data_IF_189470852970
#
_entry.id   IF_189470852970
#
_cell.length_a   1.000
_cell.length_b   1.000
_cell.length_c   1.000
_cell.angle_alpha   90.00
_cell.angle_beta   90.00
_cell.angle_gamma   90.00
#
_symmetry.space_group_name_H-M   'P 1'
#
loop_
_entity.id
_entity.type
_entity.pdbx_description
1 polymer ?
#
# COMPACT_ATOMS: atom_id res chain seq x y z
N UNK A 1 -6.51 20.68 38.44
CA UNK A 1 -7.36 19.80 37.64
C UNK A 1 -7.59 18.98 37.00
N UNK A 2 -7.89 17.96 36.68
CA UNK A 2 -7.76 16.65 35.75
C UNK A 2 -9.02 17.13 35.27
N UNK A 3 -8.37 17.12 33.83
CA UNK A 3 -9.58 17.08 33.14
C UNK A 3 -9.64 15.02 32.51
N UNK A 4 -10.63 14.63 33.10
CA UNK A 4 -11.04 13.24 32.59
C UNK A 4 -11.14 13.19 31.13
N UNK A 5 -10.42 12.10 30.19
CA UNK A 5 -10.65 11.48 28.96
C UNK A 5 -11.56 10.48 29.34
N UNK A 6 -12.53 10.87 28.94
CA UNK A 6 -14.29 9.53 28.98
C UNK A 6 -13.70 8.64 27.66
N UNK A 7 -12.72 7.82 28.28
CA UNK A 7 -13.08 6.61 26.87
C UNK A 7 -14.49 6.05 26.58
N UNK A 8 -14.92 6.40 25.30
CA UNK A 8 -16.51 5.88 25.06
C UNK A 8 -15.92 4.86 24.39
N UNK A 9 -16.54 3.35 24.66
CA UNK A 9 -16.14 2.05 24.37
C UNK A 9 -17.64 1.60 22.97
N UNK A 10 -17.02 2.84 22.21
CA UNK A 10 -18.12 2.45 20.66
C UNK A 10 -17.65 2.94 19.55
N UNK A 11 -17.30 1.68 18.99
CA UNK A 11 -17.41 1.94 17.46
C UNK A 11 -17.13 3.11 16.46
N UNK A 12 -16.17 3.94 16.39
CA UNK A 12 -15.88 4.80 15.62
C UNK A 12 -14.85 4.51 14.34
N UNK A 13 -15.31 4.10 13.03
CA UNK A 13 -14.67 3.53 11.75
C UNK A 13 -13.76 4.22 11.25
N UNK A 14 -13.88 5.90 11.67
CA UNK A 14 -13.42 7.09 10.76
C UNK A 14 -12.69 7.38 11.70
N UNK A 15 -11.22 8.14 10.85
CA UNK A 15 -10.25 9.34 11.69
C UNK A 15 -10.82 10.94 11.27
N UNK A 16 -10.89 11.27 12.56
CA UNK A 16 -11.91 12.81 12.56
C UNK A 16 -10.34 13.58 12.09
N UNK A 17 -10.37 14.33 10.62
CA UNK A 17 -9.82 15.35 10.68
C UNK A 17 -10.42 16.86 10.83
N UNK A 18 -9.36 17.26 11.75
CA UNK A 18 -9.57 18.99 12.28
C UNK A 18 -9.04 19.72 11.50
N UNK A 19 -9.95 20.47 10.04
CA UNK A 19 -9.59 21.70 9.95
C UNK A 19 -10.09 22.65 10.70
N UNK A 20 -9.10 23.62 10.46
CA UNK A 20 -9.44 24.95 11.06
C UNK A 20 -10.02 25.80 9.47
N UNK A 21 -11.37 25.67 9.68
CA UNK A 21 -12.15 26.07 8.57
C UNK A 21 -13.40 26.97 9.39
N UNK A 22 -13.71 28.41 9.40
CA UNK A 22 -14.99 28.73 9.61
C UNK A 22 -16.63 28.39 9.44
N UNK A 23 -15.93 27.35 8.27
CA UNK A 23 -17.63 26.59 7.96
C UNK A 23 -17.53 25.38 9.14
N UNK A 24 -18.94 25.44 9.58
CA UNK A 24 -19.36 24.49 10.73
C UNK A 24 -19.42 23.23 9.35
N UNK A 25 -18.77 21.87 9.95
CA UNK A 25 -18.21 20.77 9.06
C UNK A 25 -17.77 20.11 9.94
N UNK A 26 -17.49 18.59 9.96
CA UNK A 26 -16.73 17.90 10.54
C UNK A 26 -16.06 16.72 8.83
N UNK A 27 -15.04 16.95 9.12
CA UNK A 27 -14.42 16.12 7.73
C UNK A 27 -13.99 14.95 8.63
N UNK A 28 -14.50 13.72 7.76
CA UNK A 28 -13.93 12.28 8.14
C UNK A 28 -13.76 11.29 7.21
N UNK A 29 -12.51 10.83 7.49
CA UNK A 29 -11.66 9.83 6.18
C UNK A 29 -11.56 8.42 7.07
N UNK A 30 -11.94 7.40 6.06
CA UNK A 30 -12.50 5.94 6.61
C UNK A 30 -10.41 5.71 6.39
N UNK A 31 -9.92 4.89 7.67
CA UNK A 31 -9.26 3.95 7.31
C UNK A 31 -8.70 3.08 6.33
N UNK A 32 -9.92 2.76 5.79
CA UNK A 32 -9.58 2.31 3.96
C UNK A 32 -9.55 3.10 3.04
N UNK A 33 -9.46 4.34 2.85
CA UNK A 33 -9.32 5.70 1.81
C UNK A 33 -7.30 6.09 2.67
N UNK A 34 -6.96 5.84 3.56
CA UNK A 34 -5.64 5.90 3.60
C UNK A 34 -4.43 4.72 3.56
N UNK A 35 -5.50 3.50 3.32
CA UNK A 35 -4.85 2.27 2.82
C UNK A 35 -3.90 2.43 1.37
N UNK A 36 -5.42 3.15 0.66
CA UNK A 36 -5.10 3.02 -0.44
C UNK A 36 -4.06 4.33 -0.79
N UNK A 37 -4.52 5.57 -0.16
CA UNK A 37 -3.28 6.63 -0.59
C UNK A 37 -1.89 5.77 -0.27
N UNK A 38 -1.52 5.01 0.79
CA UNK A 38 -0.03 4.94 0.93
C UNK A 38 0.16 3.51 0.26
N UNK A 39 -1.05 2.85 -0.61
CA UNK A 39 -0.83 2.08 -1.41
C UNK A 39 -0.70 2.46 -2.66
N UNK A 40 -0.95 3.59 -3.36
CA UNK A 40 -0.44 4.26 -4.00
C UNK A 40 0.72 4.96 -4.51
N UNK A 41 1.51 5.94 -3.03
CA UNK A 41 2.64 6.27 -3.19
C UNK A 41 3.46 5.14 -2.95
N UNK A 42 3.30 4.28 -2.55
CA UNK A 42 3.96 2.98 -2.53
C UNK A 42 4.76 2.25 -3.90
N UNK A 43 3.25 2.30 -4.38
CA UNK A 43 4.11 1.39 -6.00
C UNK A 43 4.54 2.61 -6.85
N UNK A 44 3.80 3.71 -6.52
CA UNK A 44 5.16 5.24 -7.54
C UNK A 44 6.51 4.98 -7.17
N UNK A 45 6.82 4.25 -6.41
CA UNK A 45 8.18 4.13 -5.89
C UNK A 45 8.97 3.36 -6.86
N UNK A 46 9.96 3.71 -7.74
CA UNK A 46 11.00 2.61 -8.87
C UNK A 46 11.32 1.91 -7.81
N UNK A 47 11.45 0.51 -8.46
CA UNK A 47 11.56 -0.40 -8.19
C UNK A 47 11.03 -1.49 -7.08
N UNK A 48 9.97 -1.07 -6.58
CA UNK A 48 8.50 -1.67 -6.23
C UNK A 48 8.01 -2.05 -7.46
N UNK A 49 7.87 -3.76 -7.53
CA UNK A 49 7.59 -4.54 -8.41
C UNK A 49 5.27 -4.54 -8.85
N UNK A 50 5.10 -4.99 -7.00
CA UNK A 50 3.68 -5.18 -6.95
C UNK A 50 3.72 -5.01 -5.20
N UNK A 51 2.46 -4.78 -4.36
CA UNK A 51 2.27 -4.83 -3.16
C UNK A 51 1.22 -5.93 -3.11
N UNK A 52 1.20 -6.85 -2.01
CA UNK A 52 0.75 -7.82 -1.22
C UNK A 52 -0.74 -7.21 -1.04
N UNK A 53 -1.81 -8.02 -2.13
CA UNK A 53 -3.00 -8.31 -2.89
C UNK A 53 -3.35 -9.52 -2.15
N UNK A 54 -4.07 -9.99 -1.38
CA UNK A 54 -4.71 -10.86 -0.76
C UNK A 54 -5.27 -12.09 -2.01
N UNK A 55 -4.94 -13.44 -2.22
CA UNK A 55 -5.07 -13.84 -3.31
C UNK A 55 -6.74 -14.39 -3.75
N UNK A 56 -7.33 -13.57 -2.45
CA UNK A 56 -8.82 -13.50 -2.14
C UNK A 56 -9.38 -12.13 -3.68
N UNK A 57 -8.90 -11.82 -3.89
CA UNK A 57 -9.00 -10.63 -4.74
C UNK A 57 -9.24 -11.48 -6.33
N UNK A 58 -8.82 -12.40 -6.73
CA UNK A 58 -8.88 -12.90 -7.90
C UNK A 58 -9.83 -13.92 -7.82
N UNK A 59 -10.67 -14.55 -6.54
CA UNK A 59 -11.57 -15.44 -6.52
C UNK A 59 -13.11 -14.37 -6.05
N UNK A 60 -12.82 -13.19 -5.51
CA UNK A 60 -13.94 -12.69 -4.99
C UNK A 60 -14.27 -11.95 -6.02
N UNK A 61 -13.90 -11.43 -7.52
CA UNK A 61 -14.35 -11.34 -8.48
C UNK A 61 -15.90 -11.79 -9.07
N UNK A 62 -15.68 -13.51 -8.90
CA UNK A 62 -16.81 -14.36 -9.04
C UNK A 62 -17.57 -14.87 -7.43
N UNK A 63 -17.43 -13.74 -6.39
CA UNK A 63 -18.67 -13.55 -5.80
C UNK A 63 -19.19 -12.17 -5.61
N UNK A 64 -18.48 -10.71 -6.11
CA UNK A 64 -19.30 -10.21 -6.38
C UNK A 64 -18.75 -8.74 -4.87
N UNK A 65 -17.46 -9.73 -3.95
CA UNK A 65 -17.32 -8.59 -3.36
C UNK A 65 -15.72 -8.02 -3.81
N UNK A 66 -15.85 -6.86 -3.72
CA UNK A 66 -14.51 -5.69 -3.90
C UNK A 66 -13.43 -5.80 -2.89
N UNK A 67 -13.11 -6.80 -2.41
CA UNK A 67 -12.30 -6.70 -1.24
C UNK A 67 -10.74 -6.59 -1.76
N UNK A 68 -10.58 -5.38 -2.09
CA UNK A 68 -9.16 -4.94 -2.54
C UNK A 68 -8.67 -5.37 -1.88
N UNK A 69 -7.35 -6.08 -1.97
CA UNK A 69 -6.45 -6.74 -0.80
C UNK A 69 -5.10 -5.21 -0.62
N UNK A 70 -5.20 -4.51 0.05
CA UNK A 70 -4.61 -3.58 -0.30
C UNK A 70 -3.22 -3.41 0.30
N UNK A 71 -1.89 -4.37 0.38
CA UNK A 71 -0.78 -5.00 0.57
C UNK A 71 -0.63 -3.97 1.90
N UNK A 72 -1.24 -3.06 2.20
CA UNK A 72 -1.24 -2.19 3.46
C UNK A 72 -2.07 -2.44 4.52
N UNK A 73 -1.52 -2.49 6.17
CA UNK A 73 -2.29 -2.22 7.24
C UNK A 73 -2.13 -1.42 8.08
N UNK A 74 -3.00 -0.46 8.54
CA UNK A 74 -3.37 0.32 9.19
C UNK A 74 -3.75 -0.16 11.00
N UNK A 75 -2.33 0.72 11.82
CA UNK A 75 -3.21 0.09 12.97
C UNK A 75 -2.90 1.69 13.55
N UNK A 76 -3.89 2.11 14.58
CA UNK A 76 -3.76 3.41 15.45
C UNK A 76 -3.49 3.04 16.55
N UNK A 77 -2.67 3.71 17.29
CA UNK A 77 -2.22 3.52 18.71
C UNK A 77 -1.87 5.15 19.23
N UNK A 78 -1.53 5.05 20.63
CA UNK A 78 -1.62 6.21 21.41
C UNK A 78 -0.92 7.45 21.18
N UNK A 79 0.22 6.87 20.11
CA UNK A 79 1.35 7.17 20.13
C UNK A 79 1.36 8.21 18.80
N UNK A 80 0.07 7.16 17.82
CA UNK A 80 -0.20 7.74 16.56
C UNK A 80 -0.56 6.78 15.33
N UNK A 81 -0.55 7.17 14.19
CA UNK A 81 -0.83 6.31 13.09
C UNK A 81 0.31 5.50 12.58
N UNK A 82 0.13 3.98 12.76
CA UNK A 82 1.22 3.11 11.87
C UNK A 82 0.92 2.58 10.50
N UNK A 83 1.92 2.70 9.97
CA UNK A 83 1.45 1.97 8.45
C UNK A 83 2.43 0.81 8.49
N UNK A 84 1.62 -0.40 8.12
CA UNK A 84 2.61 -2.00 7.74
C UNK A 84 2.19 -2.06 6.48
N UNK A 85 3.74 -1.49 5.65
CA UNK A 85 3.56 -1.91 4.19
C UNK A 85 4.20 -3.31 3.94
N UNK A 86 3.24 -4.38 2.68
CA UNK A 86 4.08 -5.56 2.25
C UNK A 86 4.35 -5.31 0.90
N UNK A 87 5.34 -5.24 0.13
CA UNK A 87 6.15 -4.94 -0.92
C UNK A 87 6.67 -6.06 -1.89
N UNK A 88 6.53 -6.24 -2.55
CA UNK A 88 7.56 -7.24 -3.65
C UNK A 88 8.53 -6.47 -4.27
N UNK A 89 9.71 -6.41 -4.20
CA UNK A 89 10.53 -5.59 -5.07
C UNK A 89 11.33 -6.35 -6.11
N UNK A 90 11.44 -5.91 -7.64
CA UNK A 90 12.16 -5.91 -8.57
C UNK A 90 13.55 -6.54 -8.11
N UNK A 91 14.05 -7.50 -9.46
CA UNK A 91 15.31 -7.95 -9.29
C UNK A 91 16.35 -7.09 -9.63
N UNK A 92 17.72 -6.93 -8.51
CA UNK A 92 18.62 -5.94 -8.60
C UNK A 92 18.37 -4.82 -7.99
N UNK A 93 17.61 -4.31 -7.41
CA UNK A 93 17.36 -2.94 -6.77
C UNK A 93 18.05 -3.35 -5.17
N UNK A 94 18.44 -2.23 -4.56
CA UNK A 94 19.45 -1.80 -3.29
C UNK A 94 18.07 -1.87 -2.36
N UNK A 95 17.38 -2.66 -1.56
CA UNK A 95 16.46 -2.92 -0.74
C UNK A 95 15.99 -1.90 0.32
N UNK A 96 17.67 -1.68 0.83
CA UNK A 96 17.44 -0.32 2.02
C UNK A 96 17.00 0.79 1.53
N UNK A 97 17.67 1.05 0.01
CA UNK A 97 17.62 2.97 -0.55
C UNK A 97 15.75 2.59 -0.96
N UNK A 98 15.12 1.42 -1.11
CA UNK A 98 13.92 1.64 -1.38
C UNK A 98 13.02 1.74 -0.92
N UNK A 99 12.77 0.46 0.30
CA UNK A 99 12.47 0.72 1.28
C UNK A 99 12.36 2.32 2.16
N UNK A 100 13.67 3.06 2.31
CA UNK A 100 13.62 4.38 2.63
C UNK A 100 12.75 5.64 1.55
N UNK A 101 12.72 4.55 0.51
CA UNK A 101 12.07 6.09 -0.73
C UNK A 101 10.05 5.47 -0.33
N UNK A 102 10.14 4.26 -0.01
CA UNK A 102 8.64 4.18 0.31
C UNK A 102 7.82 4.35 1.56
N UNK A 103 8.95 4.67 2.43
CA UNK A 103 8.76 5.18 4.22
C UNK A 103 8.36 6.56 3.90
N UNK A 104 9.19 7.10 2.95
CA UNK A 104 9.37 8.85 2.58
C UNK A 104 8.15 9.01 1.78
N UNK A 105 7.88 8.77 0.34
CA UNK A 105 6.47 8.64 -0.07
C UNK A 105 5.27 8.31 0.80
N UNK A 106 5.29 7.20 1.25
CA UNK A 106 3.58 7.45 2.13
C UNK A 106 3.88 8.28 3.34
N UNK A 107 4.16 8.74 4.02
CA UNK A 107 4.84 9.49 4.66
C UNK A 107 4.35 10.92 4.12
N UNK A 108 4.93 11.16 3.06
CA UNK A 108 4.24 12.61 2.55
C UNK A 108 3.16 12.74 1.91
N UNK A 109 2.80 11.75 1.38
CA UNK A 109 1.43 11.33 0.63
C UNK A 109 0.17 11.41 1.61
N UNK A 110 0.57 11.06 2.49
CA UNK A 110 -0.80 10.60 3.68
C UNK A 110 -0.75 11.67 4.35
N UNK A 111 0.42 12.66 4.82
CA UNK A 111 -0.02 13.93 5.64
C UNK A 111 -0.16 15.11 4.88
N UNK A 112 0.17 15.23 3.37
CA UNK A 112 -0.36 16.46 2.22
C UNK A 112 -1.69 16.21 1.74
N UNK A 113 -2.38 14.96 2.14
CA UNK A 113 -3.59 14.45 1.74
C UNK A 113 -5.01 14.93 2.70
N UNK A 114 -4.28 14.27 3.98
CA UNK A 114 -5.31 14.35 5.12
C UNK A 114 -4.95 14.99 6.63
N UNK A 115 -3.75 15.94 6.16
CA UNK A 115 -3.01 16.72 7.60
C UNK A 115 -3.10 15.70 8.96
N UNK A 116 -2.55 14.58 8.89
CA UNK A 116 -2.33 13.29 9.54
C UNK A 116 -1.22 13.13 10.34
N UNK A 117 -0.60 12.85 11.35
CA UNK A 117 0.55 12.80 11.77
C UNK A 117 1.12 10.74 11.80
N UNK A 118 1.47 11.16 10.75
CA UNK A 118 2.16 9.06 10.50
C UNK A 118 3.58 9.14 11.92
N UNK A 119 3.06 8.56 12.39
CA UNK A 119 3.85 8.23 13.81
C UNK A 119 5.39 7.09 13.05
N UNK A 120 4.61 6.33 12.76
CA UNK A 120 6.08 4.72 11.90
C UNK A 120 4.97 4.54 10.78
N UNK A 121 6.36 4.09 9.86
CA UNK A 121 6.16 3.50 8.59
C UNK A 121 6.96 1.84 8.81
N UNK A 122 6.70 1.02 9.04
CA UNK A 122 7.08 -0.50 8.39
C UNK A 122 6.75 -0.71 7.37
N UNK A 123 8.17 -1.26 6.83
CA UNK A 123 8.06 -1.66 5.35
C UNK A 123 8.38 -3.43 4.95
N UNK A 124 7.81 -4.21 5.08
CA UNK A 124 8.19 -5.91 4.73
C UNK A 124 8.20 -6.08 3.69
N UNK A 125 9.51 -6.37 3.08
CA UNK A 125 9.62 -7.16 2.11
C UNK A 125 9.59 -8.60 2.20
N UNK A 126 8.38 -8.87 1.25
CA UNK A 126 7.84 -9.93 1.32
C UNK A 126 8.55 -11.10 -0.23
N UNK A 127 9.11 -10.44 -0.90
CA UNK A 127 10.32 -11.46 -1.85
C UNK A 127 10.65 -10.31 -2.99
N UNK A 128 11.53 -10.76 -3.61
CA UNK A 128 11.96 -10.52 -5.31
C UNK A 128 11.66 -10.90 -6.27
N UNK A 129 10.85 -10.46 -7.36
CA UNK A 129 10.51 -10.89 -8.09
C UNK A 129 11.85 -10.74 -9.40
N UNK A 130 12.32 -11.74 -10.18
CA UNK A 130 13.02 -11.51 -11.50
C UNK A 130 11.97 -11.03 -12.23
N UNK A 131 12.60 -9.78 -13.48
CA UNK A 131 11.75 -9.91 -14.77
C UNK A 131 11.74 -11.08 -15.77
N UNK A 132 10.01 -11.45 -15.99
CA UNK A 132 10.04 -12.50 -16.67
C UNK A 132 10.70 -12.05 -17.96
N UNK A 133 11.45 -13.27 -18.73
CA UNK A 133 11.34 -13.05 -20.32
C UNK A 133 10.54 -13.23 -20.69
N UNK A 134 9.90 -12.04 -21.72
CA UNK A 134 9.26 -12.52 -22.46
C UNK A 134 9.13 -13.51 -23.46
N UNK A 135 8.51 -14.98 -22.90
CA UNK A 135 8.48 -15.50 -23.49
C UNK A 135 7.14 -15.44 -24.75
N UNK A 136 6.92 -14.43 -25.54
CA UNK A 136 5.97 -14.68 -27.25
C UNK A 136 6.12 -16.29 -27.75
N UNK A 137 5.26 -17.18 -26.68
CA UNK A 137 5.08 -18.46 -27.89
C UNK A 137 4.69 -18.03 -29.08
N UNK A 138 6.00 -18.41 -30.20
CA UNK A 138 5.39 -18.13 -31.65
C UNK A 138 4.13 -19.60 -31.97
N UNK A 139 3.34 -19.77 -32.06
CA UNK A 139 2.77 -20.50 -33.05
C UNK A 139 3.45 -21.27 -33.95
N UNK A 140 4.14 -20.36 -35.23
CA UNK A 140 5.28 -21.28 -35.67
C UNK A 140 6.42 -21.70 -36.02
N UNK A 141 6.74 -21.54 -34.40
CA UNK A 141 8.38 -21.39 -33.96
C UNK A 141 8.27 -21.76 -32.18
N UNK A 142 7.20 -23.26 -32.03
CA UNK A 142 6.90 -23.78 -30.52
C UNK A 142 8.07 -24.44 -30.05
N UNK A 143 9.10 -24.64 -30.43
CA UNK A 143 10.27 -25.30 -30.14
C UNK A 143 11.69 -24.64 -30.31
N UNK A 144 11.64 -23.42 -30.75
CA UNK A 144 13.27 -23.19 -30.95
C UNK A 144 14.15 -23.74 -31.75
N UNK A 145 13.45 -24.06 -33.09
CA UNK A 145 14.68 -24.49 -33.81
C UNK A 145 15.50 -24.13 -34.93
N UNK A 146 15.75 -23.72 -34.56
CA UNK A 146 17.25 -22.40 -35.97
C UNK A 146 17.37 -23.25 -36.61
N UNK A 147 17.39 -23.95 -37.77
CA UNK A 147 17.64 -24.77 -38.89
C UNK A 147 19.56 -24.30 -38.75
N UNK A 148 20.54 -25.35 -37.95
CA UNK A 148 21.84 -25.03 -38.53
C UNK A 148 22.10 -25.20 -40.13
N UNK A 149 21.84 -24.34 -40.87
CA UNK A 149 22.56 -24.07 -41.85
C UNK A 149 24.13 -23.67 -41.98
N UNK A 150 24.44 -24.64 -42.57
CA UNK A 150 26.54 -24.32 -42.60
C UNK A 150 26.85 -23.79 -43.36
#
# INVERSE_FOLDING_TARGET
MAKEIKYNKATTKNLLLITESEVPGTTQVTPEVIEVIAQIAAQEVTGVYSMRGKLADRFASVFGSTARGKGVELQQTIDGLVIEAYVFLQYGVPVPKIALNIQNAIKSQVSSMTDLEVARVNVHVSGIIPEKPDHTIDPDNLFGENEVAN
#
